data_IF_417969201535
#
_entry.id   IF_417969201535
#
_cell.length_a   1.000
_cell.length_b   1.000
_cell.length_c   1.000
_cell.angle_alpha   90.00
_cell.angle_beta   90.00
_cell.angle_gamma   90.00
#
_symmetry.space_group_name_H-M   'P 1'
#
loop_
_entity.id
_entity.type
_entity.pdbx_description
1 polymer ?
#
# COMPACT_ATOMS: atom_id res chain seq x y z
N UNK A 1 -14.79 1.11 -9.42
CA UNK A 1 -13.62 0.94 -10.54
C UNK A 1 -13.92 -0.11 -10.66
N UNK A 2 -13.00 -1.28 -11.91
CA UNK A 2 -12.78 -2.06 -11.86
C UNK A 2 -11.29 -2.36 -11.40
N UNK A 3 -11.05 -3.39 -10.80
CA UNK A 3 -9.63 -3.84 -10.31
C UNK A 3 -8.68 -4.24 -11.80
N UNK A 4 -7.85 -3.49 -11.62
CA UNK A 4 -6.70 -4.02 -12.49
C UNK A 4 -6.58 -5.21 -12.62
N UNK A 5 -6.38 -5.96 -13.42
CA UNK A 5 -6.00 -7.82 -13.72
C UNK A 5 -4.47 -7.77 -13.11
N UNK A 6 -3.76 -6.71 -13.33
CA UNK A 6 -2.52 -7.17 -12.75
C UNK A 6 -2.07 -6.58 -11.38
N UNK A 7 -3.21 -5.94 -10.55
CA UNK A 7 -3.30 -5.89 -9.07
C UNK A 7 -4.08 -6.36 -8.09
N UNK A 8 -3.79 -7.11 -7.50
CA UNK A 8 -4.61 -8.05 -6.97
C UNK A 8 -4.00 -8.53 -5.46
N UNK A 9 -4.86 -8.22 -4.26
CA UNK A 9 -4.64 -8.44 -3.30
C UNK A 9 -5.69 -9.75 -2.64
N UNK A 10 -4.91 -11.02 -2.66
CA UNK A 10 -5.82 -11.95 -2.65
C UNK A 10 -6.53 -12.34 -1.09
N UNK A 11 -7.09 -13.26 -0.49
CA UNK A 11 -7.83 -13.82 0.54
C UNK A 11 -6.88 -13.91 2.19
N UNK A 12 -5.34 -14.54 1.42
CA UNK A 12 -3.95 -14.46 1.76
C UNK A 12 -3.77 -13.04 2.71
N UNK A 13 -3.94 -12.25 2.21
CA UNK A 13 -2.98 -10.75 2.10
C UNK A 13 -2.09 -11.01 1.44
N UNK A 14 -1.22 -12.02 0.45
CA UNK A 14 -0.65 -11.50 -0.50
C UNK A 14 -0.66 -10.38 -1.72
N UNK A 15 0.56 -9.38 -2.17
CA UNK A 15 -0.14 -8.53 -3.41
C UNK A 15 0.94 -9.10 -4.42
N UNK A 16 -0.29 -9.35 -5.65
CA UNK A 16 0.26 -9.68 -6.94
C UNK A 16 0.56 -8.47 -8.02
N UNK A 17 1.64 -8.16 -8.50
CA UNK A 17 1.55 -7.80 -9.78
C UNK A 17 2.34 -7.94 -10.49
N UNK A 18 1.58 -8.09 -11.99
CA UNK A 18 1.65 -8.79 -13.25
C UNK A 18 1.86 -9.85 -13.02
N UNK A 19 0.67 -10.46 -12.25
CA UNK A 19 0.88 -12.11 -12.02
C UNK A 19 2.26 -12.84 -10.92
N UNK A 20 3.02 -11.72 -10.75
CA UNK A 20 4.30 -12.09 -9.33
C UNK A 20 3.89 -11.53 -7.95
N UNK A 21 3.99 -12.47 -7.17
CA UNK A 21 3.81 -12.80 -5.92
C UNK A 21 4.67 -11.76 -5.77
N UNK A 22 4.87 -10.41 -5.01
CA UNK A 22 5.88 -9.31 -5.01
C UNK A 22 5.70 -9.26 -3.18
N UNK A 23 4.78 -9.51 -2.11
CA UNK A 23 4.53 -9.00 -0.74
C UNK A 23 3.83 -10.14 -0.09
N UNK A 24 3.98 -10.64 1.17
CA UNK A 24 3.37 -11.57 1.59
C UNK A 24 3.80 -11.72 3.00
N UNK A 25 2.84 -11.65 4.01
CA UNK A 25 3.02 -11.37 5.14
C UNK A 25 4.19 -12.14 6.49
N UNK A 26 5.04 -12.95 5.20
CA UNK A 26 6.72 -13.63 5.76
C UNK A 26 7.61 -12.70 5.04
N UNK A 27 7.23 -11.93 4.57
CA UNK A 27 8.53 -11.57 3.23
C UNK A 27 10.06 -10.74 4.20
N UNK A 28 10.95 -11.30 4.13
CA UNK A 28 12.31 -10.61 5.12
C UNK A 28 12.64 -9.10 4.36
N UNK A 29 13.09 -8.36 4.67
CA UNK A 29 14.07 -7.16 4.16
C UNK A 29 14.74 -7.91 3.35
N UNK A 30 15.81 -8.55 3.60
CA UNK A 30 16.54 -9.20 3.09
C UNK A 30 16.32 -10.12 1.64
N UNK A 31 15.03 -10.93 1.43
CA UNK A 31 14.58 -10.82 0.53
C UNK A 31 14.24 -9.85 -1.12
N UNK A 32 14.04 -8.75 -0.36
CA UNK A 32 13.14 -7.75 -1.40
C UNK A 32 14.74 -7.53 -2.43
N UNK A 33 16.15 -7.53 -2.77
CA UNK A 33 16.87 -7.79 -3.89
C UNK A 33 16.25 -8.49 -4.83
N UNK A 34 15.43 -9.80 -4.94
CA UNK A 34 14.88 -10.51 -5.30
C UNK A 34 14.03 -10.07 -6.58
N UNK A 35 13.26 -8.87 -5.85
CA UNK A 35 11.98 -8.29 -6.35
C UNK A 35 11.59 -7.92 -7.69
N UNK A 36 13.09 -7.23 -8.73
CA UNK A 36 12.67 -7.05 -10.22
C UNK A 36 12.37 -5.48 -10.10
N UNK A 37 12.29 -4.84 -8.97
CA UNK A 37 10.98 -3.35 -8.69
C UNK A 37 12.69 -2.74 -8.38
N UNK A 38 13.37 -1.70 -9.09
CA UNK A 38 13.61 -0.65 -8.90
C UNK A 38 12.88 0.18 -6.97
N UNK A 39 13.54 0.37 -6.29
CA UNK A 39 13.42 0.86 -5.02
C UNK A 39 14.31 1.67 -4.34
N UNK A 40 14.03 2.74 -3.37
CA UNK A 40 14.86 3.41 -2.70
C UNK A 40 14.45 2.74 -0.91
N UNK A 41 14.92 3.02 -0.40
CA UNK A 41 15.09 2.54 1.67
C UNK A 41 15.25 3.71 2.26
N UNK A 42 14.50 4.19 3.02
CA UNK A 42 14.77 4.91 3.97
C UNK A 42 14.55 4.12 5.59
N UNK A 43 15.70 4.28 6.52
CA UNK A 43 16.26 3.41 7.96
C UNK A 43 16.09 5.38 8.99
N UNK A 44 14.88 4.32 9.97
CA UNK A 44 14.10 5.69 10.68
C UNK A 44 15.04 5.27 11.89
N UNK A 45 16.18 4.30 11.99
CA UNK A 45 17.00 4.18 13.21
C UNK A 45 16.15 4.08 14.54
N UNK A 46 14.92 3.15 14.49
CA UNK A 46 14.36 2.82 15.16
C UNK A 46 14.45 1.54 15.21
N UNK A 47 14.49 0.38 14.21
CA UNK A 47 14.16 -0.54 13.92
C UNK A 47 12.76 -0.81 12.66
N UNK A 48 12.63 0.66 12.52
CA UNK A 48 12.00 0.63 11.13
C UNK A 48 12.60 1.09 10.02
N UNK A 49 12.32 0.56 8.88
CA UNK A 49 12.78 0.42 7.54
C UNK A 49 11.68 0.52 6.28
N UNK A 50 11.83 1.47 5.32
CA UNK A 50 10.80 1.91 5.24
C UNK A 50 11.26 1.47 3.11
N UNK A 51 10.74 0.75 2.44
CA UNK A 51 11.16 0.77 1.54
C UNK A 51 10.06 0.88 -0.41
N UNK A 52 10.49 2.13 -0.46
CA UNK A 52 9.69 2.83 -1.74
C UNK A 52 9.54 2.04 -3.00
N UNK A 53 8.59 1.57 -3.58
CA UNK A 53 8.71 0.84 -4.78
C UNK A 53 8.65 2.09 -5.61
N UNK A 54 9.49 1.95 -7.08
CA UNK A 54 9.46 3.25 -8.20
C UNK A 54 8.23 2.59 -9.09
N UNK A 55 7.61 3.92 -9.29
CA UNK A 55 7.24 3.58 -11.12
C UNK A 55 6.44 2.43 -11.36
N UNK A 56 5.47 1.84 -10.88
CA UNK A 56 4.74 0.93 -10.73
C UNK A 56 3.16 1.10 -11.92
N UNK A 57 3.33 1.15 -13.12
CA UNK A 57 2.13 1.65 -13.88
C UNK A 57 1.33 0.24 -14.09
N UNK A 58 0.19 0.03 -14.06
CA UNK A 58 -0.65 -0.83 -14.51
C UNK A 58 -2.21 -0.25 -15.02
N UNK A 59 -2.21 -0.79 -16.37
CA UNK A 59 -3.20 -0.38 -17.14
C UNK A 59 -3.25 1.56 -17.19
N UNK A 60 -4.29 1.67 -16.23
CA UNK A 60 -4.43 3.66 -16.54
C UNK A 60 -4.44 3.99 -15.07
N UNK A 61 -3.71 3.72 -14.04
CA UNK A 61 -2.99 3.62 -12.85
C UNK A 61 -1.99 3.76 -12.76
N UNK A 62 -1.13 4.66 -11.90
CA UNK A 62 0.12 5.20 -11.30
C UNK A 62 0.07 4.53 -9.82
N UNK A 63 0.58 3.29 -9.30
CA UNK A 63 0.73 3.22 -8.47
C UNK A 63 2.21 3.18 -7.29
N UNK A 64 1.99 4.15 -6.24
CA UNK A 64 3.17 4.23 -5.56
C UNK A 64 2.82 2.84 -4.42
N UNK A 65 3.86 2.29 -3.86
CA UNK A 65 3.63 0.87 -2.86
C UNK A 65 4.91 1.15 -2.03
N UNK A 66 4.76 1.56 -0.85
CA UNK A 66 5.22 1.67 0.08
C UNK A 66 5.54 0.57 1.32
N UNK A 67 6.58 -0.49 1.18
CA UNK A 67 6.72 -1.62 2.50
C UNK A 67 7.49 -0.80 3.66
N UNK A 68 6.81 -1.38 4.98
CA UNK A 68 7.01 -1.36 6.08
C UNK A 68 7.84 -2.32 6.87
N UNK A 69 9.00 -2.14 7.06
CA UNK A 69 9.70 -3.21 7.84
C UNK A 69 9.99 -2.94 9.42
N UNK A 70 9.92 -4.20 10.07
CA UNK A 70 10.23 -4.17 11.39
C UNK A 70 10.82 -4.78 11.85
N UNK A 71 12.16 -4.29 12.66
CA UNK A 71 13.10 -5.71 12.81
C UNK A 71 13.62 -6.77 11.28
N UNK A 72 13.43 -6.01 10.33
CA UNK A 72 13.40 -7.05 9.27
C UNK A 72 12.47 -7.89 8.55
N UNK A 73 10.96 -7.56 9.54
CA UNK A 73 10.01 -8.39 9.03
C UNK A 73 8.96 -7.73 8.40
N UNK A 74 8.40 -7.78 7.16
CA UNK A 74 7.45 -6.73 6.60
C UNK A 74 6.06 -6.60 8.08
N UNK A 75 6.15 -5.40 8.32
CA UNK A 75 5.18 -4.91 9.37
C UNK A 75 3.84 -4.64 8.53
N UNK A 76 3.92 -3.35 7.28
CA UNK A 76 2.74 -3.49 6.60
C UNK A 76 3.51 -2.49 4.88
N UNK A 77 2.19 -2.59 4.25
CA UNK A 77 2.38 -2.29 3.12
C UNK A 77 1.33 -0.63 2.82
N UNK A 78 2.02 0.26 2.64
CA UNK A 78 1.02 1.27 2.06
C UNK A 78 1.07 1.47 0.14
N UNK A 79 -0.62 2.09 0.42
CA UNK A 79 -0.59 1.39 -0.89
C UNK A 79 -1.78 3.19 -1.36
N UNK A 80 -0.89 3.55 -2.82
CA UNK A 80 -1.21 5.06 -3.13
C UNK A 80 -1.64 4.37 -4.93
N UNK A 81 -2.71 5.00 -5.06
CA UNK A 81 -3.06 4.92 -6.79
C UNK A 81 -3.91 5.70 -7.35
N UNK A 82 -3.53 6.68 -8.61
CA UNK A 82 -4.25 7.35 -9.01
C UNK A 82 -4.32 7.41 -10.34
N UNK A 83 -5.38 7.96 -11.30
CA UNK A 83 -5.14 7.85 -12.76
C UNK A 83 -3.84 8.23 -13.38
N UNK A 84 -3.38 7.93 -14.24
CA UNK A 84 -2.56 8.77 -15.07
C UNK A 84 -2.89 10.08 -15.64
N UNK A 85 -3.62 10.55 -15.76
CA UNK A 85 -4.65 11.79 -16.24
C UNK A 85 -4.93 12.54 -14.89
N UNK A 86 -4.68 12.23 -13.92
CA UNK A 86 -4.76 12.99 -12.96
C UNK A 86 -3.92 14.01 -12.47
N UNK A 87 -3.94 15.18 -12.55
CA UNK A 87 -3.01 16.17 -11.78
C UNK A 87 -2.22 15.76 -11.03
N UNK A 88 -0.38 16.15 -11.71
CA UNK A 88 -0.02 15.68 -10.39
C UNK A 88 -0.35 16.75 -8.73
N UNK A 89 0.21 16.06 -8.16
CA UNK A 89 -0.18 16.95 -6.71
C UNK A 89 0.70 17.91 -6.66
N UNK A 90 -0.04 19.42 -6.64
CA UNK A 90 0.52 20.50 -6.09
C UNK A 90 -0.08 21.03 -5.34
N UNK A 91 0.65 21.64 -3.97
CA UNK A 91 0.23 22.37 -3.16
C UNK A 91 -0.25 23.49 -3.28
N UNK A 92 -0.43 24.35 -3.97
CA UNK A 92 -1.37 25.39 -4.08
C UNK A 92 -2.69 24.91 -4.94
N UNK A 93 -3.02 23.51 -5.36
CA UNK A 93 -4.27 23.21 -5.53
C UNK A 93 -4.63 22.41 -4.81
N UNK A 94 -3.70 21.99 -3.93
CA UNK A 94 -4.40 21.23 -2.80
C UNK A 94 -5.72 21.09 -1.89
N UNK A 95 -6.51 20.30 -1.87
CA UNK A 95 -8.14 20.40 -0.98
C UNK A 95 -7.92 19.66 -0.30
N UNK A 96 -8.15 19.64 1.17
CA UNK A 96 -8.67 18.34 2.07
C UNK A 96 -9.85 17.95 1.04
N UNK A 97 -11.39 18.46 0.59
CA UNK A 97 -12.38 17.79 0.10
C UNK A 97 -11.80 16.41 -0.80
N UNK A 98 -10.72 16.94 -1.80
CA UNK A 98 -10.05 16.21 -2.69
C UNK A 98 -9.57 14.59 -2.09
N UNK A 99 -8.67 15.01 -1.08
CA UNK A 99 -8.31 13.62 -0.60
C UNK A 99 -9.10 12.89 0.31
N UNK A 100 -10.05 13.21 0.72
CA UNK A 100 -11.23 12.52 1.84
C UNK A 100 -11.90 12.01 0.68
N UNK A 101 -11.98 12.87 -0.21
CA UNK A 101 -12.83 12.16 -1.61
C UNK A 101 -12.03 10.70 -2.21
N UNK A 102 -10.45 10.87 -2.25
CA UNK A 102 -9.96 9.32 -2.52
C UNK A 102 -9.91 8.35 -1.80
N UNK A 103 -9.79 9.16 -0.15
CA UNK A 103 -9.99 8.10 0.99
C UNK A 103 -11.69 6.79 0.64
N UNK A 104 -12.38 7.58 0.65
CA UNK A 104 -14.08 7.29 -0.01
C UNK A 104 -13.51 6.53 -1.11
N UNK A 105 -13.14 6.93 -2.05
CA UNK A 105 -12.58 6.09 -3.62
C UNK A 105 -11.65 4.52 -2.90
N UNK A 106 -11.22 5.08 -2.27
CA UNK A 106 -10.18 3.40 -1.95
C UNK A 106 -11.39 2.44 -0.86
N UNK A 107 -11.98 3.28 -0.14
CA UNK A 107 -13.38 2.53 0.98
C UNK A 107 -13.71 1.17 -0.41
N UNK A 108 -14.25 2.27 -1.31
CA UNK A 108 -15.48 1.55 -2.13
C UNK A 108 -14.62 0.89 -2.96
N UNK A 109 -13.18 1.01 -3.76
CA UNK A 109 -12.28 -0.16 -4.23
C UNK A 109 -12.40 -1.50 -3.20
N UNK A 110 -11.79 -1.20 -1.81
CA UNK A 110 -11.78 -2.58 -0.89
C UNK A 110 -13.35 -3.27 -0.80
N UNK A 111 -14.25 -2.22 -0.84
CA UNK A 111 -15.65 -2.97 -1.21
C UNK A 111 -15.99 -4.15 -2.03
N UNK A 112 -15.53 -3.66 -3.30
CA UNK A 112 -15.53 -4.16 -4.43
C UNK A 112 -14.85 -6.10 -3.84
N UNK A 113 -13.32 -5.90 -3.54
CA UNK A 113 -12.40 -6.68 -3.52
C UNK A 113 -12.91 -7.97 -2.16
N UNK A 114 -13.46 -7.02 -0.67
CA UNK A 114 -13.33 -7.91 0.49
C UNK A 114 -14.79 -7.70 0.86
N UNK A 115 -15.94 -6.48 0.44
CA UNK A 115 -17.25 -6.58 0.56
C UNK A 115 -17.03 -5.39 2.17
N UNK A 116 -17.59 -5.61 3.13
CA UNK A 116 -16.99 -4.84 4.44
C UNK A 116 -15.83 -5.40 5.29
N UNK A 117 -15.43 -6.91 4.61
CA UNK A 117 -14.72 -6.89 5.87
C UNK A 117 -13.42 -6.38 5.53
N UNK A 118 -12.78 -6.37 7.01
CA UNK A 118 -11.39 -5.59 6.72
C UNK A 118 -10.18 -6.05 7.89
N UNK A 119 -10.68 -7.15 8.36
CA UNK A 119 -9.97 -7.95 9.22
C UNK A 119 -10.19 -9.26 8.80
N UNK A 120 -8.68 -9.73 8.94
CA UNK A 120 -8.35 -11.44 8.16
C UNK A 120 -7.67 -11.92 9.32
N UNK A 121 -7.12 -13.07 9.21
CA UNK A 121 -6.53 -14.14 10.21
C UNK A 121 -4.79 -13.78 9.73
N UNK A 122 -4.87 -13.05 8.82
CA UNK A 122 -2.91 -12.58 8.35
C UNK A 122 -3.30 -11.02 8.81
N UNK A 123 -4.15 -10.37 9.06
CA UNK A 123 -3.58 -8.93 9.39
C UNK A 123 -4.93 -7.88 9.22
N UNK A 124 -4.96 -6.99 9.36
CA UNK A 124 -5.95 -5.80 8.74
C UNK A 124 -5.51 -5.01 7.82
N UNK A 125 -6.47 -4.38 6.46
CA UNK A 125 -6.35 -3.63 5.65
C UNK A 125 -7.88 -2.70 5.65
N UNK A 126 -7.25 -1.31 5.35
CA UNK A 126 -8.24 0.09 5.52
C UNK A 126 -7.57 1.46 4.77
N UNK A 127 -8.63 2.46 4.53
CA UNK A 127 -8.39 2.92 3.50
C UNK A 127 -8.10 4.17 4.77
N UNK A 128 -7.19 5.35 4.89
CA UNK A 128 -7.12 6.37 5.54
C UNK A 128 -7.28 7.81 5.27
N UNK A 129 -6.59 8.37 5.88
CA UNK A 129 -6.22 9.89 5.30
C UNK A 129 -5.07 10.38 6.57
N UNK A 130 -4.16 10.74 6.36
CA UNK A 130 -3.15 11.08 6.66
C UNK A 130 -3.04 12.43 7.21
N UNK A 131 -3.28 12.80 8.45
CA UNK A 131 -3.65 14.41 8.57
C UNK A 131 -2.49 15.54 8.54
N UNK A 132 -1.57 14.38 8.90
CA UNK A 132 -0.04 15.33 8.49
C UNK A 132 0.53 15.28 7.60
N UNK A 133 0.46 14.26 7.01
CA UNK A 133 0.76 13.78 5.72
C UNK A 133 -0.37 14.48 4.17
N UNK A 134 -1.45 15.12 5.14
CA UNK A 134 -2.16 15.68 3.97
C UNK A 134 -2.48 14.47 2.47
N UNK A 135 -2.67 13.37 3.02
CA UNK A 135 -2.85 12.50 2.28
C UNK A 135 -3.85 11.22 2.27
N UNK A 136 -4.61 10.64 1.87
CA UNK A 136 -5.42 9.42 1.61
C UNK A 136 -4.43 8.66 1.24
N UNK A 137 -4.72 7.16 1.72
CA UNK A 137 -4.01 5.84 0.99
C UNK A 137 -4.80 4.58 1.59
N UNK A 138 -4.67 3.66 1.03
CA UNK A 138 -4.35 2.71 2.03
C UNK A 138 -3.73 1.67 2.56
N UNK A 139 -3.78 1.41 4.09
CA UNK A 139 -2.87 0.93 4.78
C UNK A 139 -3.02 -0.91 4.92
N UNK A 140 -2.01 -1.83 5.02
CA UNK A 140 -2.84 -3.23 4.95
C UNK A 140 -1.16 -3.22 6.65
N UNK A 141 -1.80 -3.85 7.35
CA UNK A 141 -0.96 -4.04 8.44
C UNK A 141 -0.76 -5.42 8.90
N UNK A 142 0.40 -6.26 8.79
CA UNK A 142 0.01 -8.04 9.26
C UNK A 142 0.09 -8.42 10.82
N UNK A 143 -0.71 -9.04 10.85
CA UNK A 143 -0.86 -9.56 12.38
C UNK A 143 0.37 -9.84 13.56
N UNK A 144 0.94 -10.69 12.75
CA UNK A 144 2.87 -11.06 13.88
C UNK A 144 3.60 -10.31 14.18
N UNK A 145 3.61 -9.01 13.43
CA UNK A 145 4.24 -7.81 14.20
C UNK A 145 3.07 -6.55 15.03
N UNK A 146 2.06 -6.58 15.84
CA UNK A 146 1.81 -5.80 16.74
C UNK A 146 2.42 -6.22 18.02
N UNK A 147 3.21 -5.88 18.79
CA UNK A 147 3.57 -6.22 19.86
C UNK A 147 2.26 -6.45 21.12
N UNK A 148 2.43 -7.91 21.51
CA UNK A 148 1.52 -7.88 22.35
C UNK A 148 1.92 -7.51 23.60
N UNK A 149 1.68 -6.19 24.05
CA UNK A 149 1.67 -5.28 25.31
C UNK A 149 1.49 -6.11 26.47
#
# INVERSE_FOLDING_TARGET
MQNPPDFIIDSLGNIHLNHHVIIHKNLLFDDINNSLLDYDIYDVKNGYLWVYLDKINIGDFNFQINLCFYQKKIWGVDIKFFHKYEKEFCWETWQKEQELNKQRQYNLWLNQLFQTKRIFAWGKIDAYYDFKGQRAGIWLSYQNQIPTG
#
